data_IF_015875521369
#
_entry.id   IF_015875521369
#
_cell.length_a   1.000
_cell.length_b   1.000
_cell.length_c   1.000
_cell.angle_alpha   90.00
_cell.angle_beta   90.00
_cell.angle_gamma   90.00
#
_symmetry.space_group_name_H-M   'P 1'
#
loop_
_entity.id
_entity.type
_entity.pdbx_description
1 polymer ?
#
# COMPACT_ATOMS: atom_id res chain seq x y z
N UNK A 1 21.89 59.57 11.93
CA UNK A 1 21.53 58.29 11.53
C UNK A 1 20.53 57.65 12.43
N UNK A 2 19.60 57.98 12.05
CA UNK A 2 18.54 57.48 12.95
C UNK A 2 18.46 55.89 12.47
N UNK A 3 18.30 54.98 13.22
CA UNK A 3 18.31 53.76 12.64
C UNK A 3 16.53 53.16 13.06
N UNK A 4 15.74 52.73 12.33
CA UNK A 4 14.58 52.49 12.29
C UNK A 4 14.55 51.42 13.17
N UNK A 5 14.29 51.18 14.59
CA UNK A 5 14.32 50.36 15.22
C UNK A 5 12.65 49.07 14.36
N UNK A 6 12.63 47.50 13.78
CA UNK A 6 11.72 47.22 13.64
C UNK A 6 10.83 47.03 14.33
N UNK A 7 9.42 47.24 14.15
CA UNK A 7 8.19 46.88 15.30
C UNK A 7 7.56 45.78 15.01
N UNK A 8 8.39 44.71 15.30
CA UNK A 8 7.52 43.50 15.40
C UNK A 8 6.27 43.23 16.44
N UNK A 9 5.06 43.35 16.15
CA UNK A 9 4.23 42.98 16.67
C UNK A 9 3.98 41.56 17.54
N UNK A 10 3.84 41.30 18.80
CA UNK A 10 3.27 39.98 19.41
C UNK A 10 2.71 39.20 18.55
N UNK A 11 1.36 40.19 17.91
CA UNK A 11 0.14 39.40 16.63
C UNK A 11 1.28 38.97 15.69
N UNK A 12 2.02 39.92 15.31
CA UNK A 12 2.69 39.25 14.01
C UNK A 12 3.48 37.51 14.09
N UNK A 13 4.17 38.14 15.26
CA UNK A 13 4.95 36.47 15.72
C UNK A 13 3.94 35.37 15.42
N UNK A 14 2.85 35.47 16.69
CA UNK A 14 1.84 34.55 17.21
C UNK A 14 1.36 33.96 15.86
N UNK A 15 1.13 35.15 14.37
CA UNK A 15 0.42 34.50 13.26
C UNK A 15 1.43 33.70 12.72
N UNK A 16 2.41 34.27 12.38
CA UNK A 16 3.72 33.39 11.91
C UNK A 16 3.43 32.09 12.62
N UNK A 17 4.06 31.63 13.85
CA UNK A 17 4.05 30.68 14.85
C UNK A 17 2.64 29.69 14.06
N UNK A 18 1.34 30.20 14.24
CA UNK A 18 0.79 29.34 13.79
C UNK A 18 0.08 28.80 12.03
N UNK A 19 0.52 29.72 11.59
CA UNK A 19 0.61 28.94 9.70
C UNK A 19 1.87 28.26 10.15
N UNK A 20 2.73 28.21 10.38
CA UNK A 20 4.10 26.72 10.53
C UNK A 20 3.48 26.31 11.23
N UNK A 21 2.67 26.04 12.19
CA UNK A 21 2.03 24.98 13.12
C UNK A 21 1.04 24.43 12.32
N UNK A 22 0.25 25.15 11.25
CA UNK A 22 -0.88 24.17 10.57
C UNK A 22 0.15 23.45 9.20
N UNK A 23 1.09 24.51 8.95
CA UNK A 23 1.84 24.09 7.87
C UNK A 23 2.76 22.71 7.86
N UNK A 24 3.00 22.62 9.03
CA UNK A 24 4.07 20.89 9.56
C UNK A 24 2.38 19.80 9.79
N UNK A 25 1.46 20.84 10.49
CA UNK A 25 0.39 19.44 10.86
C UNK A 25 -0.48 18.86 9.25
N UNK A 26 -0.35 19.77 8.51
CA UNK A 26 -0.56 19.24 7.20
C UNK A 26 0.64 18.51 6.51
N UNK A 27 1.53 19.25 6.51
CA UNK A 27 2.77 18.11 5.74
C UNK A 27 3.14 16.61 6.78
N UNK A 28 2.95 16.87 8.01
CA UNK A 28 2.73 15.81 9.00
C UNK A 28 1.32 15.18 8.81
N UNK A 29 0.38 15.17 8.35
CA UNK A 29 -0.70 14.67 7.57
C UNK A 29 -0.80 14.15 5.91
N UNK A 30 0.29 14.08 5.14
CA UNK A 30 0.32 14.23 4.05
C UNK A 30 1.86 13.59 3.23
N UNK A 31 2.07 13.92 4.10
CA UNK A 31 3.52 13.34 3.82
C UNK A 31 3.55 11.67 3.56
N UNK A 32 3.96 11.60 2.83
CA UNK A 32 4.19 9.84 2.58
C UNK A 32 6.13 9.40 2.23
N UNK A 33 6.23 8.81 3.63
CA UNK A 33 7.91 8.87 2.81
C UNK A 33 8.17 7.68 2.00
N UNK A 34 8.82 8.00 1.21
CA UNK A 34 9.71 7.29 0.76
C UNK A 34 9.75 5.99 0.97
N UNK A 35 9.62 4.71 -0.01
CA UNK A 35 9.41 3.01 0.54
C UNK A 35 10.68 2.28 1.48
N UNK A 36 11.94 3.50 0.90
CA UNK A 36 12.93 2.95 1.54
C UNK A 36 13.16 3.48 2.96
N UNK A 37 12.25 4.33 3.27
CA UNK A 37 11.98 4.69 5.23
C UNK A 37 11.47 4.48 5.40
N UNK A 38 10.52 3.50 4.74
CA UNK A 38 9.41 2.49 5.51
C UNK A 38 10.22 1.76 6.93
N UNK A 39 9.82 1.91 7.81
CA UNK A 39 10.59 0.70 8.86
C UNK A 39 10.17 -0.67 8.83
N UNK A 40 10.26 -1.79 8.61
CA UNK A 40 9.83 -3.26 8.46
C UNK A 40 9.82 -3.61 6.59
N UNK A 41 10.15 -2.30 5.78
CA UNK A 41 10.21 -3.09 4.31
C UNK A 41 11.73 -2.87 3.69
N UNK A 42 12.31 -4.33 3.11
CA UNK A 42 13.50 -4.37 2.58
C UNK A 42 12.60 -3.54 1.10
N UNK A 43 13.70 -3.04 0.51
CA UNK A 43 13.54 -2.50 -0.91
C UNK A 43 14.91 -3.78 -1.74
N UNK A 44 14.28 -4.27 -2.74
CA UNK A 44 14.94 -5.37 -2.61
C UNK A 44 15.51 -4.94 -4.41
N UNK A 45 15.11 -4.50 -5.53
CA UNK A 45 15.27 -3.99 -6.41
C UNK A 45 14.13 -2.71 -7.04
N UNK A 46 14.98 -1.91 -7.96
CA UNK A 46 13.75 -0.24 -8.36
C UNK A 46 14.40 -0.75 -9.87
N UNK A 47 12.74 -0.34 -10.56
CA UNK A 47 13.32 0.07 -12.03
C UNK A 47 12.12 1.21 -12.27
N UNK A 48 12.57 1.65 -13.43
CA UNK A 48 11.42 2.92 -13.77
C UNK A 48 9.88 2.79 -13.46
N UNK A 49 9.83 1.29 -13.84
CA UNK A 49 8.42 0.76 -13.51
C UNK A 49 7.80 -0.16 -12.42
N UNK A 50 9.25 -0.30 -12.13
CA UNK A 50 8.67 -1.56 -10.94
C UNK A 50 9.63 -1.04 -9.74
N UNK A 51 8.72 -1.66 -8.53
CA UNK A 51 9.77 -1.88 -6.90
C UNK A 51 9.58 -3.05 -6.67
N UNK A 52 10.43 -3.67 -6.32
CA UNK A 52 10.23 -5.14 -5.90
C UNK A 52 10.48 -4.75 -4.41
N UNK A 53 9.82 -5.34 -3.32
CA UNK A 53 9.77 -4.77 -1.91
C UNK A 53 9.46 -6.15 -0.94
N UNK A 54 10.09 -6.24 0.42
CA UNK A 54 9.75 -7.25 0.91
C UNK A 54 9.45 -6.65 2.68
N UNK A 55 8.62 -7.86 3.55
CA UNK A 55 8.56 -7.58 4.51
C UNK A 55 10.03 -8.28 5.66
N UNK A 56 10.24 -7.41 5.93
CA UNK A 56 11.99 -7.59 6.87
C UNK A 56 11.19 -8.20 8.33
N UNK A 57 12.58 -8.21 9.26
CA UNK A 57 12.31 -8.71 10.58
C UNK A 57 11.26 -8.64 11.68
N UNK A 58 10.94 -6.81 11.13
CA UNK A 58 10.80 -5.59 11.92
C UNK A 58 9.55 -5.46 11.09
N UNK A 59 9.18 -5.90 10.32
CA UNK A 59 7.55 -5.92 9.60
C UNK A 59 6.71 -5.84 10.82
N UNK A 60 5.37 -5.31 10.63
CA UNK A 60 4.38 -4.92 11.81
C UNK A 60 2.93 -4.39 10.84
N UNK A 61 2.04 -4.32 11.33
CA UNK A 61 0.56 -3.91 10.66
C UNK A 61 0.97 -2.31 10.24
N UNK A 62 1.29 -1.68 11.05
CA UNK A 62 1.71 -0.63 10.70
C UNK A 62 2.70 -0.11 9.11
N UNK A 63 3.28 -1.28 8.82
CA UNK A 63 4.08 -1.24 7.61
C UNK A 63 3.40 -1.47 7.04
N UNK A 64 2.75 -2.51 7.15
CA UNK A 64 1.29 -3.05 5.84
C UNK A 64 0.51 -1.33 5.65
N UNK A 65 -0.14 -0.91 6.61
CA UNK A 65 -0.88 0.11 6.76
C UNK A 65 -0.25 1.35 5.37
N UNK A 66 0.95 1.25 5.89
CA UNK A 66 1.95 2.99 5.21
C UNK A 66 1.60 2.29 3.79
N UNK A 67 2.13 1.12 3.28
CA UNK A 67 2.49 0.45 2.31
C UNK A 67 1.19 0.91 1.22
N UNK A 68 0.15 0.17 2.04
CA UNK A 68 -1.21 0.35 1.45
C UNK A 68 -1.62 2.15 1.20
N UNK A 69 -1.39 2.68 2.58
CA UNK A 69 -1.42 4.24 2.11
C UNK A 69 -0.53 4.99 1.05
N UNK A 70 0.06 4.59 0.24
CA UNK A 70 1.23 4.71 -0.61
C UNK A 70 0.23 4.56 -1.93
N UNK A 71 -0.36 3.80 -1.94
CA UNK A 71 -1.28 3.66 -3.17
C UNK A 71 -1.66 4.58 -3.78
N UNK A 72 -1.45 5.34 -5.13
CA UNK A 72 -2.36 6.28 -5.62
C UNK A 72 -2.84 5.63 -7.00
N UNK A 73 -3.65 5.88 -7.80
CA UNK A 73 -4.68 5.91 -8.68
C UNK A 73 -4.03 5.38 -9.73
N UNK A 74 -2.36 5.21 -10.02
CA UNK A 74 -1.46 5.51 -11.50
C UNK A 74 -0.97 3.72 -10.43
N UNK A 75 -1.23 3.19 -9.16
CA UNK A 75 0.14 2.47 -8.36
C UNK A 75 -1.20 0.90 -7.91
N UNK A 76 -0.19 -0.20 -8.37
CA UNK A 76 -1.04 -1.68 -8.10
C UNK A 76 -0.04 -1.88 -7.10
N UNK A 77 -0.06 -2.66 -6.17
CA UNK A 77 1.03 -3.91 -5.39
C UNK A 77 -0.15 -4.82 -5.57
N UNK A 78 1.11 -5.94 -6.05
CA UNK A 78 0.99 -7.60 -5.95
C UNK A 78 1.95 -7.92 -5.04
N UNK A 79 0.96 -8.76 -4.39
CA UNK A 79 1.55 -9.92 -3.44
C UNK A 79 0.75 -11.05 -3.49
N UNK A 80 1.69 -12.38 -3.09
CA UNK A 80 1.36 -13.71 -2.84
C UNK A 80 0.37 -14.34 -1.37
N UNK A 81 -0.23 -14.91 -1.52
CA UNK A 81 -1.09 -15.55 -0.82
C UNK A 81 -0.82 -17.67 -0.98
N UNK A 82 -0.15 -18.02 -0.27
CA UNK A 82 0.29 -19.58 -0.70
C UNK A 82 -0.90 -20.46 0.27
N UNK A 83 -1.38 -19.47 1.32
CA UNK A 83 -2.89 -20.42 1.61
C UNK A 83 -3.88 -20.15 1.09
N UNK A 84 -3.85 -19.55 0.36
CA UNK A 84 -5.20 -19.88 -1.10
C UNK A 84 -5.07 -21.91 -1.29
N UNK A 85 -6.30 -21.99 -1.35
CA UNK A 85 -6.66 -23.47 -1.50
C UNK A 85 -6.57 -23.42 -2.90
N UNK A 86 -5.96 -23.90 -4.20
CA UNK A 86 -5.84 -23.61 -5.52
C UNK A 86 -5.41 -25.55 -5.82
N UNK A 87 -6.70 -25.55 -7.01
CA UNK A 87 -6.31 -26.86 -7.25
C UNK A 87 -5.43 -27.19 -8.81
N UNK A 88 -4.52 -26.66 -8.74
CA UNK A 88 -3.71 -26.91 -9.75
C UNK A 88 -2.14 -25.84 -9.29
N UNK A 89 -2.10 -24.86 -8.67
CA UNK A 89 -1.14 -24.51 -7.68
C UNK A 89 -1.25 -23.98 -6.75
N UNK A 90 -0.03 -24.07 -5.92
CA UNK A 90 -0.50 -23.71 -4.27
C UNK A 90 -0.64 -22.20 -3.95
N UNK A 91 -1.37 -21.33 -4.15
CA UNK A 91 -1.80 -20.24 -3.90
C UNK A 91 -2.29 -19.42 -4.75
N UNK A 92 -2.34 -17.82 -4.47
CA UNK A 92 -2.84 -16.96 -5.49
C UNK A 92 -1.82 -15.59 -5.38
N UNK A 93 -2.05 -14.71 -6.31
CA UNK A 93 -1.44 -13.44 -6.45
C UNK A 93 -2.61 -12.57 -6.37
N UNK A 94 -2.19 -11.78 -5.13
CA UNK A 94 -3.18 -10.71 -4.51
C UNK A 94 -2.63 -9.28 -5.28
N UNK A 95 -3.46 -8.74 -6.38
CA UNK A 95 -3.30 -7.48 -6.85
C UNK A 95 -4.46 -6.15 -6.57
N UNK A 96 -3.92 -5.09 -5.68
CA UNK A 96 -4.63 -4.15 -4.87
C UNK A 96 -4.20 -2.60 -5.68
N UNK A 97 -5.36 -1.81 -5.94
CA UNK A 97 -5.13 -0.56 -6.27
C UNK A 97 -5.94 0.30 -5.60
N UNK A 98 -5.69 1.50 -5.50
CA UNK A 98 -6.29 2.82 -5.04
C UNK A 98 -7.37 3.22 -6.10
N UNK A 99 -8.73 2.87 -5.79
CA UNK A 99 -10.12 3.20 -6.34
C UNK A 99 -10.87 4.70 -5.49
N UNK A 100 -10.31 5.46 -5.97
CA UNK A 100 -11.28 6.88 -5.04
C UNK A 100 -10.92 7.19 -4.01
N UNK A 101 -12.17 7.01 -3.39
CA UNK A 101 -11.85 6.98 -1.53
C UNK A 101 -12.05 5.03 -0.92
N UNK A 102 -11.71 4.54 -2.04
CA UNK A 102 -11.93 3.28 -1.54
C UNK A 102 -10.44 2.01 -2.23
N UNK A 103 -10.33 0.84 -2.08
CA UNK A 103 -9.58 0.29 -2.85
C UNK A 103 -9.94 -0.66 -3.71
N UNK A 104 -9.23 -1.04 -4.53
CA UNK A 104 -10.12 -2.36 -5.40
C UNK A 104 -8.81 -3.31 -5.43
N UNK A 105 -9.23 -4.52 -5.49
CA UNK A 105 -8.58 -6.29 -5.45
C UNK A 105 -8.91 -6.96 -6.46
N UNK A 106 -8.10 -7.49 -6.84
CA UNK A 106 -7.95 -8.84 -7.64
C UNK A 106 -7.17 -10.17 -7.69
N UNK A 107 -8.20 -10.97 -7.59
CA UNK A 107 -7.36 -12.35 -7.63
C UNK A 107 -6.55 -12.96 -8.89
N UNK A 108 -5.46 -13.68 -9.10
CA UNK A 108 -4.75 -13.32 -10.13
C UNK A 108 -4.63 -15.06 -9.95
N UNK A 109 -4.79 -15.91 -10.92
CA UNK A 109 -3.83 -17.00 -10.54
C UNK A 109 -3.51 -17.88 -12.22
N UNK A 110 -2.32 -18.59 -12.57
CA UNK A 110 -2.31 -19.23 -14.39
C UNK A 110 -3.32 -18.93 -14.96
N UNK A 111 -3.18 -17.69 -16.02
CA UNK A 111 -4.42 -17.42 -16.79
C UNK A 111 -5.83 -17.07 -16.21
N UNK A 112 -6.32 -17.66 -15.28
CA UNK A 112 -7.26 -17.26 -14.35
C UNK A 112 -7.33 -15.59 -13.65
N UNK A 113 -7.81 -15.09 -13.59
CA UNK A 113 -8.65 -13.63 -12.86
C UNK A 113 -9.98 -14.26 -12.61
N UNK A 114 -10.19 -13.21 -10.93
CA UNK A 114 -11.31 -12.80 -10.67
C UNK A 114 -11.94 -11.59 -11.57
N UNK A 115 -12.96 -11.24 -11.11
CA UNK A 115 -13.48 -9.84 -11.09
C UNK A 115 -12.36 -8.85 -10.37
N UNK A 116 -12.59 -7.71 -10.11
CA UNK A 116 -12.33 -6.49 -9.33
C UNK A 116 -13.48 -6.36 -7.92
N UNK A 117 -13.39 -6.36 -7.25
CA UNK A 117 -13.72 -6.12 -5.91
C UNK A 117 -13.32 -4.27 -5.19
N UNK A 118 -14.52 -4.24 -4.79
CA UNK A 118 -14.30 -2.79 -3.53
C UNK A 118 -13.72 -3.71 -2.42
N UNK A 119 -12.96 -2.76 -2.17
CA UNK A 119 -12.39 -3.12 -0.42
C UNK A 119 -12.34 -2.15 0.25
N UNK A 120 -12.49 -1.68 1.19
CA UNK A 120 -12.07 -0.90 2.75
C UNK A 120 -10.26 -0.85 2.56
N UNK A 121 -9.37 0.17 3.03
CA UNK A 121 -8.39 0.41 3.56
C UNK A 121 -7.84 -0.60 4.30
N UNK A 122 -8.85 -0.69 5.85
CA UNK A 122 -8.77 -1.35 6.67
C UNK A 122 -8.50 -3.04 5.97
N UNK A 123 -9.30 -3.64 5.37
CA UNK A 123 -9.61 -5.42 4.58
C UNK A 123 -8.34 -5.10 3.56
N UNK A 124 -7.55 -4.10 3.08
CA UNK A 124 -6.39 -4.09 2.39
C UNK A 124 -5.27 -4.34 3.10
N UNK A 125 -5.38 -3.76 4.10
CA UNK A 125 -3.86 -4.02 5.23
C UNK A 125 -4.20 -5.02 5.90
N UNK A 126 -4.96 -5.63 6.50
CA UNK A 126 -5.50 -7.03 6.76
C UNK A 126 -5.09 -7.88 6.14
N UNK A 127 -5.50 -8.16 5.12
CA UNK A 127 -5.00 -9.01 3.34
C UNK A 127 -3.30 -8.91 3.51
N UNK A 128 -2.98 -7.78 2.97
CA UNK A 128 -1.74 -7.89 3.05
C UNK A 128 -0.88 -8.37 4.46
N UNK A 129 -1.33 -8.28 5.71
CA UNK A 129 -0.36 -8.22 6.77
C UNK A 129 -0.61 -9.88 7.07
N UNK A 130 -1.99 -10.63 6.76
CA UNK A 130 -2.08 -11.89 6.72
C UNK A 130 -0.88 -12.93 5.72
N UNK A 131 -0.57 -11.96 4.73
CA UNK A 131 0.09 -12.73 3.77
C UNK A 131 1.59 -12.60 3.71
N UNK A 132 1.91 -12.22 5.26
CA UNK A 132 3.16 -11.41 5.51
C UNK A 132 4.32 -12.36 5.11
N UNK A 133 4.37 -14.43 5.85
CA UNK A 133 5.07 -15.16 5.88
C UNK A 133 5.62 -15.48 4.48
N UNK A 134 4.76 -14.67 3.54
CA UNK A 134 5.27 -15.31 2.15
C UNK A 134 5.86 -13.69 1.16
N UNK A 135 5.82 -13.13 2.11
CA UNK A 135 6.42 -11.55 1.14
C UNK A 135 7.84 -11.02 1.84
N UNK A 136 8.58 -11.74 2.38
CA UNK A 136 9.64 -12.10 2.99
C UNK A 136 10.95 -11.58 2.13
N UNK A 137 12.30 -11.35 2.25
CA UNK A 137 13.45 -11.64 1.74
C UNK A 137 14.00 -12.93 0.86
N UNK A 138 13.72 -13.70 1.74
CA UNK A 138 14.62 -15.20 1.82
C UNK A 138 13.95 -16.33 1.07
N UNK A 139 12.95 -15.79 0.13
CA UNK A 139 12.66 -17.25 -0.85
C UNK A 139 13.26 -17.16 -1.91
N UNK A 140 14.21 -17.91 -1.98
CA UNK A 140 15.28 -18.21 -2.82
C UNK A 140 15.03 -19.21 -4.27
N UNK A 141 13.68 -20.17 -3.69
CA UNK A 141 13.36 -21.66 -4.72
C UNK A 141 12.13 -21.00 -5.31
N UNK A 142 12.04 -20.92 -6.64
CA UNK A 142 11.71 -21.66 -7.71
C UNK A 142 10.02 -21.51 -8.33
N UNK A 143 9.86 -20.24 -7.84
CA UNK A 143 8.36 -20.17 -8.98
C UNK A 143 7.88 -18.64 -9.09
N UNK A 144 8.30 -17.77 -7.78
CA UNK A 144 7.59 -16.72 -8.35
C UNK A 144 9.29 -15.30 -7.97
N UNK A 145 9.79 -14.41 -8.60
CA UNK A 145 10.29 -13.09 -8.01
C UNK A 145 10.02 -12.57 -6.68
N UNK A 146 10.93 -13.20 -5.80
CA UNK A 146 10.40 -12.83 -4.19
C UNK A 146 9.74 -11.76 -3.43
N UNK A 147 8.88 -11.37 -2.71
CA UNK A 147 8.58 -10.23 -2.21
C UNK A 147 7.18 -9.79 -2.96
N UNK A 148 6.77 -8.80 -2.91
CA UNK A 148 5.78 -8.08 -3.45
C UNK A 148 6.25 -6.94 -4.24
N UNK A 149 5.55 -6.64 -5.51
CA UNK A 149 5.94 -5.89 -6.80
C UNK A 149 4.82 -4.61 -6.73
N UNK A 150 5.62 -3.32 -6.30
CA UNK A 150 4.72 -2.68 -6.59
C UNK A 150 5.01 -1.61 -8.18
N UNK A 151 4.07 -1.55 -8.44
CA UNK A 151 3.79 -1.14 -10.26
C UNK A 151 3.67 0.62 -9.79
N UNK A 152 3.72 1.36 -11.07
CA UNK A 152 4.20 3.02 -11.24
C UNK A 152 2.82 3.21 -12.53
N UNK A 153 2.89 2.14 -13.28
CA UNK A 153 1.86 2.45 -13.92
C UNK A 153 1.07 1.35 -14.50
N UNK A 154 0.41 1.03 -13.31
CA UNK A 154 -0.93 0.16 -13.19
C UNK A 154 -2.18 0.35 -14.09
N UNK A 155 -2.48 -0.84 -14.83
CA UNK A 155 -3.91 -0.33 -15.68
C UNK A 155 -5.21 -0.12 -14.69
N UNK A 156 -5.99 0.65 -15.03
CA UNK A 156 -7.29 0.65 -14.74
C UNK A 156 -8.23 -0.49 -14.80
N UNK A 157 -8.52 -0.84 -13.89
CA UNK A 157 -9.81 -1.85 -13.92
C UNK A 157 -10.20 -1.41 -15.01
N UNK A 158 -10.69 -2.88 -15.78
CA UNK A 158 -11.49 -3.16 -17.00
C UNK A 158 -13.06 -3.18 -16.50
N UNK A 159 -13.14 -3.71 -15.28
CA UNK A 159 -14.76 -3.98 -14.97
C UNK A 159 -14.57 -4.50 -13.29
N UNK A 160 -15.25 -3.47 -12.37
CA UNK A 160 -15.32 -3.32 -11.09
C UNK A 160 -16.28 -4.21 -10.36
N UNK A 161 -16.47 -4.99 -9.32
CA UNK A 161 -17.93 -5.27 -9.38
C UNK A 161 -18.65 -4.54 -8.05
N UNK A 162 -19.59 -3.81 -7.78
CA UNK A 162 -19.98 -2.68 -6.83
C UNK A 162 -20.48 -3.43 -5.59
N UNK A 163 -20.79 -4.71 -5.99
CA UNK A 163 -22.03 -5.50 -4.78
C UNK A 163 -21.15 -5.95 -3.81
N UNK A 164 -19.83 -6.05 -4.41
CA UNK A 164 -18.93 -6.66 -3.34
C UNK A 164 -19.30 -8.22 -2.92
N UNK A 165 -19.71 -8.84 -4.21
CA UNK A 165 -19.69 -10.24 -4.36
C UNK A 165 -18.92 -10.87 -5.17
N UNK A 166 -18.82 -12.07 -5.32
CA UNK A 166 -18.06 -13.34 -6.05
C UNK A 166 -16.86 -13.74 -5.29
N UNK A 167 -15.94 -14.09 -5.88
CA UNK A 167 -15.00 -15.15 -5.31
C UNK A 167 -13.63 -14.53 -4.69
N UNK A 168 -13.82 -13.21 -5.22
CA UNK A 168 -12.42 -12.71 -4.78
C UNK A 168 -13.28 -11.53 -3.71
N UNK A 169 -14.22 -11.50 -3.20
CA UNK A 169 -14.91 -10.95 -1.81
C UNK A 169 -15.19 -11.83 -0.91
N UNK A 170 -15.38 -12.88 -1.38
CA UNK A 170 -15.92 -14.29 -0.47
C UNK A 170 -14.68 -14.14 -0.36
N UNK A 171 -13.10 -14.96 -0.80
CA UNK A 171 -11.77 -14.52 0.01
C UNK A 171 -11.38 -13.98 0.64
N UNK A 172 -11.76 -12.41 0.37
CA UNK A 172 -11.18 -11.44 1.40
C UNK A 172 -11.99 -11.53 2.79
N UNK A 173 -13.42 -12.24 2.90
CA UNK A 173 -14.07 -12.06 4.00
C UNK A 173 -13.12 -13.51 5.34
N UNK A 174 -13.13 -14.36 4.32
CA UNK A 174 -12.78 -15.64 4.71
C UNK A 174 -11.21 -15.79 5.51
N UNK A 175 -10.15 -14.65 4.69
CA UNK A 175 -9.12 -14.62 4.67
C UNK A 175 -8.81 -13.78 5.82
N UNK A 176 -9.27 -13.04 6.18
CA UNK A 176 -9.00 -11.57 7.29
C UNK A 176 -10.09 -12.02 8.51
N UNK A 177 -11.21 -12.68 7.95
CA UNK A 177 -12.55 -13.15 9.28
C UNK A 177 -11.97 -14.02 10.24
N UNK A 178 -10.91 -15.24 10.18
CA UNK A 178 -10.07 -15.98 10.55
C UNK A 178 -8.90 -15.28 11.44
#
# INVERSE_FOLDING_TARGET
>A
MNWLKPRFSIAGLLLLILVAAVGIATHRKYYVPPLEQISGLDLLAKTKRRQQIAFDQHANRTTASHLIGQLSHSHSLCFYDLQYDSPSDPGVFIEVMRHDANYVLQLRNHGWSSDWVIVTKDEAIDLLWSCREYNGPDRRESLLPNGMQLYGDAKRPNRINPDRQGHAAEYVRQRIGN
#
